data_IF_459800226535
#
_entry.id   IF_459800226535
#
_cell.length_a   1.000
_cell.length_b   1.000
_cell.length_c   1.000
_cell.angle_alpha   90.00
_cell.angle_beta   90.00
_cell.angle_gamma   90.00
#
_symmetry.space_group_name_H-M   'P 1'
#
loop_
_entity.id
_entity.type
_entity.pdbx_description
1 polymer ?
#
# COMPACT_ATOMS: atom_id res chain seq x y z
N UNK A 1 -37.20 -6.70 32.97
CA UNK A 1 -36.20 -7.87 32.51
C UNK A 1 -35.95 -8.09 30.94
N UNK A 2 -35.00 -7.49 29.76
CA UNK A 2 -33.67 -7.67 30.09
C UNK A 2 -33.49 -7.98 28.69
N UNK A 3 -33.78 -6.79 27.78
CA UNK A 3 -33.13 -7.10 26.49
C UNK A 3 -31.87 -7.21 26.32
N UNK A 4 -30.88 -8.28 26.15
CA UNK A 4 -29.60 -8.97 25.93
C UNK A 4 -28.76 -7.53 25.00
N UNK A 5 -28.87 -6.21 25.77
CA UNK A 5 -28.16 -5.03 24.88
C UNK A 5 -26.87 -5.39 24.18
N UNK A 6 -26.61 -6.93 23.89
CA UNK A 6 -25.84 -7.33 23.13
C UNK A 6 -25.80 -7.60 21.70
N UNK A 7 -27.32 -8.06 21.06
CA UNK A 7 -27.13 -8.26 19.99
C UNK A 7 -27.31 -6.69 18.85
N UNK A 8 -27.48 -5.71 19.65
CA UNK A 8 -27.40 -4.42 18.74
C UNK A 8 -26.18 -3.67 18.35
N UNK A 9 -25.11 -5.10 18.26
CA UNK A 9 -23.54 -4.14 18.28
C UNK A 9 -23.63 -5.00 17.04
N UNK A 10 -23.91 -5.70 16.70
CA UNK A 10 -23.87 -6.57 15.52
C UNK A 10 -24.62 -6.18 14.25
N UNK A 11 -25.82 -5.31 14.38
CA UNK A 11 -26.19 -4.85 13.09
C UNK A 11 -25.60 -3.54 12.32
N UNK A 12 -25.42 -3.77 11.06
CA UNK A 12 -24.64 -3.25 10.08
C UNK A 12 -23.42 -2.89 9.67
N UNK A 13 -22.66 -3.81 9.72
CA UNK A 13 -21.40 -3.85 8.65
C UNK A 13 -22.19 -4.74 7.37
N UNK A 14 -22.77 -4.14 6.49
CA UNK A 14 -23.11 -4.55 5.23
C UNK A 14 -22.26 -5.00 4.26
N UNK A 15 -21.94 -6.02 4.01
CA UNK A 15 -21.01 -6.60 3.05
C UNK A 15 -21.08 -6.44 1.74
N UNK A 16 -21.27 -5.33 1.10
CA UNK A 16 -21.31 -4.80 -0.03
C UNK A 16 -20.69 -5.75 -1.51
N UNK A 17 -19.20 -5.91 -1.24
CA UNK A 17 -18.29 -6.63 -2.02
C UNK A 17 -19.05 -8.22 -1.88
N UNK A 18 -19.01 -8.78 -0.83
CA UNK A 18 -19.37 -10.32 -0.69
C UNK A 18 -20.95 -10.53 -1.09
N UNK A 19 -21.82 -9.82 -0.72
CA UNK A 19 -22.88 -9.87 -1.22
C UNK A 19 -23.41 -9.56 -2.57
N UNK A 20 -22.58 -9.02 -3.67
CA UNK A 20 -23.00 -9.13 -4.92
C UNK A 20 -22.04 -10.33 -5.86
N UNK A 21 -23.04 -10.50 -6.90
CA UNK A 21 -22.42 -11.25 -8.12
C UNK A 21 -21.41 -11.83 -8.17
N UNK A 22 -20.46 -12.74 -8.15
CA UNK A 22 -18.94 -12.87 -8.38
C UNK A 22 -18.41 -12.16 -9.47
N UNK A 23 -18.76 -11.83 -10.76
CA UNK A 23 -18.18 -11.07 -12.17
C UNK A 23 -18.55 -9.59 -11.45
N UNK A 24 -19.58 -8.95 -10.84
CA UNK A 24 -19.59 -7.50 -9.97
C UNK A 24 -18.58 -7.77 -9.04
N UNK A 25 -18.21 -8.37 -8.16
CA UNK A 25 -17.25 -8.36 -6.92
C UNK A 25 -15.73 -8.29 -7.50
N UNK A 26 -15.74 -9.26 -8.55
CA UNK A 26 -14.42 -8.98 -9.07
C UNK A 26 -14.17 -7.57 -9.88
N UNK A 27 -15.06 -7.45 -10.87
CA UNK A 27 -14.57 -5.86 -10.74
C UNK A 27 -14.16 -4.86 -10.38
N UNK A 28 -15.03 -4.61 -8.99
CA UNK A 28 -14.52 -3.95 -7.99
C UNK A 28 -13.33 -4.10 -7.57
N UNK A 29 -13.10 -5.70 -7.30
CA UNK A 29 -11.86 -5.85 -7.06
C UNK A 29 -10.61 -5.60 -7.90
N UNK A 30 -10.89 -5.58 -8.70
CA UNK A 30 -10.20 -5.24 -10.32
C UNK A 30 -9.31 -3.67 -10.18
N UNK A 31 -10.42 -2.56 -9.85
CA UNK A 31 -9.98 -1.63 -9.47
C UNK A 31 -9.17 -0.98 -8.62
N UNK A 32 -8.77 -1.99 -7.64
CA UNK A 32 -8.28 -1.69 -6.09
C UNK A 32 -6.41 -1.84 -6.97
N UNK A 33 -5.56 -1.48 -6.08
CA UNK A 33 -4.10 -1.37 -6.30
C UNK A 33 -4.16 -2.93 -5.83
N UNK A 34 -2.46 -3.29 -5.78
CA UNK A 34 -2.04 -4.46 -5.69
C UNK A 34 -2.00 -4.21 -3.81
N UNK A 35 -1.91 -3.55 -3.36
CA UNK A 35 -1.52 -3.16 -1.71
C UNK A 35 -3.37 -3.51 -1.09
N UNK A 36 -3.70 -2.42 -1.36
CA UNK A 36 -5.08 -2.50 -0.98
C UNK A 36 -6.26 -3.53 -1.52
N UNK A 37 -6.07 -4.71 -2.93
CA UNK A 37 -6.23 -5.81 -3.24
C UNK A 37 -5.75 -6.64 -2.37
N UNK A 38 -4.52 -6.53 -1.61
CA UNK A 38 -4.16 -7.70 -0.40
C UNK A 38 -4.86 -7.56 0.59
N UNK A 39 -4.82 -6.43 1.60
CA UNK A 39 -5.93 -6.10 2.68
C UNK A 39 -7.59 -6.40 2.52
N UNK A 40 -8.02 -6.43 1.26
CA UNK A 40 -9.54 -6.98 0.59
C UNK A 40 -9.72 -8.01 0.71
N UNK A 41 -8.10 -9.16 0.14
CA UNK A 41 -8.43 -10.25 0.32
C UNK A 41 -8.62 -11.41 2.05
N UNK A 42 -8.12 -10.44 3.29
CA UNK A 42 -8.13 -10.35 4.46
C UNK A 42 -9.56 -10.10 5.09
N UNK A 43 -10.40 -9.29 4.40
CA UNK A 43 -11.85 -9.12 5.36
C UNK A 43 -12.88 -10.43 5.08
N UNK A 44 -12.94 -11.14 4.98
CA UNK A 44 -13.31 -12.22 4.62
C UNK A 44 -13.14 -13.43 3.62
N UNK A 45 -13.59 -14.79 4.21
CA UNK A 45 -13.62 -15.74 3.26
C UNK A 45 -14.10 -15.75 1.46
N UNK A 46 -15.32 -14.93 1.80
CA UNK A 46 -16.22 -14.71 0.51
C UNK A 46 -14.98 -14.04 -0.36
N UNK A 47 -14.46 -12.57 0.16
CA UNK A 47 -13.43 -11.75 -0.66
C UNK A 47 -12.48 -12.29 -1.18
N UNK A 48 -11.88 -13.50 -0.04
CA UNK A 48 -10.81 -14.10 -0.49
C UNK A 48 -10.89 -15.27 -2.03
N UNK A 49 -12.41 -15.24 -1.21
CA UNK A 49 -12.67 -16.81 -2.82
C UNK A 49 -12.56 -15.52 -4.19
N UNK A 50 -13.36 -14.32 -4.34
CA UNK A 50 -13.71 -13.42 -5.16
C UNK A 50 -12.30 -13.48 -5.89
N UNK A 51 -11.51 -12.85 -5.05
CA UNK A 51 -9.76 -12.92 -5.91
C UNK A 51 -9.21 -13.91 -5.87
N UNK A 52 -9.40 -15.16 -6.11
CA UNK A 52 -9.09 -16.51 -6.21
C UNK A 52 -9.91 -16.81 -7.60
N UNK A 53 -10.74 -16.41 -7.69
CA UNK A 53 -11.72 -17.11 -8.83
C UNK A 53 -11.21 -16.56 -10.20
N UNK A 54 -11.16 -14.72 -10.30
CA UNK A 54 -10.27 -14.48 -11.13
C UNK A 54 -8.22 -14.50 -11.60
N UNK A 55 -7.91 -15.08 -12.28
CA UNK A 55 -6.54 -15.30 -12.99
C UNK A 55 -5.38 -14.22 -12.85
N UNK A 56 -5.91 -12.73 -12.78
CA UNK A 56 -5.11 -11.87 -12.98
C UNK A 56 -4.97 -11.31 -11.65
N UNK A 57 -6.51 -11.31 -10.64
CA UNK A 57 -6.30 -10.82 -9.19
C UNK A 57 -5.45 -11.79 -8.19
N UNK A 58 -5.54 -13.04 -8.57
CA UNK A 58 -5.03 -14.32 -8.07
C UNK A 58 -3.14 -13.53 -8.01
N UNK A 59 -3.38 -13.72 -9.51
CA UNK A 59 -1.24 -13.12 -10.12
C UNK A 59 -0.83 -11.74 -9.15
N UNK A 60 -1.78 -11.05 -9.23
CA UNK A 60 -1.74 -10.22 -8.53
C UNK A 60 -1.55 -10.27 -7.13
N UNK A 61 -2.53 -10.63 -6.22
CA UNK A 61 -1.76 -11.20 -5.34
C UNK A 61 -1.39 -12.05 -4.62
N UNK A 62 -0.63 -13.20 -5.40
CA UNK A 62 0.56 -13.87 -5.49
C UNK A 62 1.96 -13.19 -5.37
N UNK A 63 1.62 -12.02 -6.41
CA UNK A 63 2.82 -10.75 -6.54
C UNK A 63 2.82 -10.22 -5.35
N UNK A 64 2.18 -9.58 -4.90
CA UNK A 64 2.19 -8.89 -3.85
C UNK A 64 2.69 -9.42 -2.53
N UNK A 65 2.20 -10.81 -2.11
CA UNK A 65 2.69 -11.34 -0.81
C UNK A 65 4.09 -11.80 -1.13
N UNK A 66 4.55 -11.90 -2.49
CA UNK A 66 5.83 -12.19 -2.63
C UNK A 66 6.95 -11.20 -2.17
N UNK A 67 6.40 -9.95 -2.74
CA UNK A 67 7.28 -8.84 -2.03
C UNK A 67 6.90 -8.28 -1.00
N UNK A 68 6.17 -8.70 0.07
CA UNK A 68 6.16 -8.15 1.33
C UNK A 68 6.84 -9.28 1.75
N UNK A 69 6.67 -10.49 1.30
CA UNK A 69 7.89 -12.01 2.51
C UNK A 69 9.37 -11.19 1.80
N UNK A 70 9.91 -10.98 0.71
CA UNK A 70 11.21 -10.15 0.41
C UNK A 70 11.34 -9.32 1.17
N UNK A 71 10.54 -8.56 1.16
CA UNK A 71 10.53 -6.67 2.27
C UNK A 71 10.72 -7.13 3.69
N UNK A 72 10.26 -8.27 4.24
CA UNK A 72 10.41 -8.89 5.37
C UNK A 72 12.36 -9.20 5.92
N UNK A 73 12.10 -10.12 4.70
CA UNK A 73 13.79 -10.91 5.21
C UNK A 73 14.82 -10.00 4.67
N UNK A 74 14.92 -9.21 3.64
CA UNK A 74 15.33 -8.18 3.14
C UNK A 74 14.36 -6.81 2.99
N UNK A 75 14.84 -5.95 4.53
CA UNK A 75 14.00 -4.30 3.89
C UNK A 75 15.00 -3.73 3.04
N UNK A 76 14.78 -3.04 2.08
CA UNK A 76 15.28 -1.92 1.44
C UNK A 76 16.46 -1.13 1.98
N UNK A 77 17.50 -0.98 1.97
CA UNK A 77 18.71 -0.70 2.64
C UNK A 77 18.04 0.91 2.27
N UNK A 78 17.48 1.31 3.81
CA UNK A 78 17.11 3.17 4.20
C UNK A 78 18.64 3.83 3.74
N UNK A 79 18.84 3.94 3.06
CA UNK A 79 19.79 4.87 2.48
C UNK A 79 20.04 6.11 3.15
N UNK A 80 19.83 6.87 4.56
CA UNK A 80 19.70 7.98 5.00
C UNK A 80 20.52 8.97 4.52
N UNK A 81 20.40 9.92 3.11
CA UNK A 81 20.69 10.67 3.23
C UNK A 81 21.16 11.72 4.16
N UNK A 82 21.73 12.17 4.78
CA UNK A 82 22.33 12.87 5.93
C UNK A 82 22.81 14.11 4.91
N UNK A 83 22.45 15.33 4.29
CA UNK A 83 22.14 16.10 3.91
C UNK A 83 23.41 17.15 5.10
N UNK A 84 24.29 16.91 4.40
CA UNK A 84 25.69 17.47 5.57
C UNK A 84 25.74 19.15 5.41
N UNK A 85 25.23 19.56 4.83
CA UNK A 85 24.79 21.00 4.79
C UNK A 85 24.49 21.99 5.40
N UNK A 86 24.75 21.37 6.96
CA UNK A 86 24.84 22.17 8.57
C UNK A 86 26.00 22.28 8.30
N UNK A 87 26.64 23.25 7.27
CA UNK A 87 27.65 23.80 7.48
C UNK A 87 27.60 25.36 7.74
N UNK A 88 26.94 25.93 9.08
CA UNK A 88 26.84 27.39 9.46
C UNK A 88 28.44 27.52 9.06
N UNK A 89 28.64 28.39 8.06
CA UNK A 89 30.12 29.19 7.65
C UNK A 89 29.62 30.91 8.22
N UNK A 90 30.04 30.99 8.90
CA UNK A 90 30.24 32.46 9.44
C UNK A 90 31.01 33.05 8.43
N UNK A 91 30.36 34.27 7.99
CA UNK A 91 30.55 35.13 6.55
C UNK A 91 32.43 35.67 6.82
N UNK A 92 33.09 34.84 6.03
CA UNK A 92 33.97 35.09 6.05
C UNK A 92 34.61 35.37 4.75
N UNK A 93 35.23 36.17 3.75
CA UNK A 93 35.80 36.47 2.68
C UNK A 93 34.62 36.32 1.59
N UNK A 94 34.35 37.24 1.06
CA UNK A 94 33.93 37.79 -0.80
C UNK A 94 35.52 37.28 -1.41
N UNK A 95 35.69 36.24 -2.49
CA UNK A 95 36.51 36.33 -3.81
C UNK A 95 36.76 34.61 -3.82
N UNK A 96 36.18 34.39 -5.41
CA UNK A 96 36.64 33.72 -5.90
C UNK A 96 35.73 32.87 -6.57
N UNK A 97 35.07 33.03 -7.88
CA UNK A 97 34.92 32.18 -9.12
C UNK A 97 34.53 30.68 -8.82
N UNK A 98 33.11 30.59 -10.11
CA UNK A 98 33.12 29.19 -10.98
C UNK A 98 32.82 28.38 -10.04
N UNK A 99 31.30 27.46 -10.35
CA UNK A 99 30.89 27.05 -11.52
C UNK A 99 29.67 26.71 -11.78
N UNK A 100 28.54 27.03 -12.36
CA UNK A 100 27.33 26.34 -12.21
C UNK A 100 27.06 25.38 -13.38
N UNK A 101 27.14 23.91 -12.41
CA UNK A 101 27.17 23.03 -13.24
C UNK A 101 25.33 22.31 -13.54
N UNK A 102 24.30 22.68 -14.44
CA UNK A 102 24.02 22.09 -14.77
C UNK A 102 23.69 21.07 -15.25
N UNK A 103 22.91 19.92 -15.01
CA UNK A 103 22.91 18.57 -15.67
C UNK A 103 21.48 18.37 -15.53
N UNK A 104 20.85 18.27 -17.03
CA UNK A 104 19.83 17.25 -17.71
C UNK A 104 19.87 15.64 -18.05
N UNK A 105 19.20 15.28 -17.45
CA UNK A 105 19.42 13.78 -17.69
C UNK A 105 18.20 13.40 -18.59
N UNK A 106 18.18 12.56 -19.71
CA UNK A 106 17.42 12.42 -20.86
C UNK A 106 16.49 10.98 -20.31
#
# INVERSE_FOLDING_TARGET
MGVSSADELEENTYDIVGKLPTEIGIMILRNLDSRTLLSASRVSRRWLALCRSDSVLKARLKAEFRRQRIQRISPPRVEVRRDTQNVYQPFTSLNGLQQNHVTFIT
#
